data_IF_671806078392
#
_entry.id   IF_671806078392
#
_cell.length_a   1.000
_cell.length_b   1.000
_cell.length_c   1.000
_cell.angle_alpha   90.00
_cell.angle_beta   90.00
_cell.angle_gamma   90.00
#
_symmetry.space_group_name_H-M   'P 1'
#
loop_
_entity.id
_entity.type
_entity.pdbx_description
1 polymer ?
#
# COMPACT_ATOMS: atom_id res chain seq x y z
N UNK A 1 14.82 -0.38 22.77
CA UNK A 1 14.47 -1.05 21.37
C UNK A 1 13.04 -1.05 21.06
N UNK A 2 12.41 -0.11 20.23
CA UNK A 2 10.99 -0.08 19.98
C UNK A 2 10.58 -1.33 19.44
N UNK A 3 9.70 -2.28 19.25
CA UNK A 3 8.98 -3.26 19.11
C UNK A 3 8.53 -3.14 17.30
N UNK A 4 8.95 -3.74 16.47
CA UNK A 4 8.45 -3.55 15.21
C UNK A 4 7.41 -4.46 15.02
N UNK A 5 6.22 -3.77 14.61
CA UNK A 5 5.22 -4.06 14.19
C UNK A 5 4.83 -4.81 12.99
N UNK A 6 5.22 -5.82 13.07
CA UNK A 6 4.86 -6.87 11.64
C UNK A 6 3.22 -6.86 11.27
N UNK A 7 3.06 -6.33 10.23
CA UNK A 7 1.69 -6.05 9.62
C UNK A 7 2.08 -6.45 8.00
N UNK A 8 0.20 -7.02 7.40
CA UNK A 8 -0.01 -7.45 6.14
C UNK A 8 -1.11 -6.40 6.37
N UNK A 9 -1.41 -4.99 5.05
CA UNK A 9 -2.70 -4.65 5.00
C UNK A 9 -3.31 -5.42 3.65
N UNK A 10 -4.37 -5.78 3.56
CA UNK A 10 -5.78 -5.93 2.17
C UNK A 10 -6.16 -5.16 1.62
N UNK A 11 -6.21 -4.72 1.50
CA UNK A 11 -6.79 -3.51 0.61
C UNK A 11 -7.83 -3.84 -0.38
N UNK A 12 -9.15 -3.95 -0.31
CA UNK A 12 -10.29 -4.53 -1.09
C UNK A 12 -10.65 -3.18 -1.61
N UNK A 13 -11.43 -3.47 -2.96
CA UNK A 13 -11.01 -1.91 -3.76
C UNK A 13 -9.92 -1.55 -4.18
N UNK A 14 -8.32 -1.61 -4.17
CA UNK A 14 -7.46 -1.49 -4.20
C UNK A 14 -6.97 -0.56 -5.80
N UNK A 15 -7.90 -0.72 -6.27
CA UNK A 15 -7.54 0.13 -7.45
C UNK A 15 -8.72 1.12 -7.59
N UNK A 16 -9.52 1.45 -6.62
CA UNK A 16 -10.40 2.40 -6.38
C UNK A 16 -9.92 4.11 -6.22
N UNK A 17 -10.61 4.87 -6.37
CA UNK A 17 -10.39 6.67 -6.36
C UNK A 17 -9.67 6.79 -4.72
N UNK A 18 -10.32 5.97 -3.53
CA UNK A 18 -9.83 6.06 -2.65
C UNK A 18 -8.91 5.67 -1.97
N UNK A 19 -8.30 4.62 -2.76
CA UNK A 19 -6.85 4.01 -2.34
C UNK A 19 -5.77 4.83 -3.29
N UNK A 20 -6.32 5.26 -4.28
CA UNK A 20 -5.08 6.06 -4.92
C UNK A 20 -4.94 7.58 -4.22
N UNK A 21 -5.93 8.22 -3.79
CA UNK A 21 -6.16 9.22 -3.72
C UNK A 21 -5.52 9.78 -2.09
N UNK A 22 -6.10 8.63 -1.27
CA UNK A 22 -5.64 8.68 -0.01
C UNK A 22 -4.89 7.78 0.72
N UNK A 23 -5.44 6.14 0.57
CA UNK A 23 -4.46 4.78 1.16
C UNK A 23 -2.97 4.67 0.82
N UNK A 24 -2.82 5.09 -0.41
CA UNK A 24 -1.32 4.64 -0.86
C UNK A 24 -0.31 5.77 -0.51
N UNK A 25 -0.93 7.27 -0.67
CA UNK A 25 0.02 8.42 -0.10
C UNK A 25 0.49 7.84 1.68
N UNK A 26 -0.88 7.64 2.19
CA UNK A 26 -1.01 7.72 3.51
C UNK A 26 0.16 6.74 4.09
N UNK A 27 0.09 5.29 3.74
CA UNK A 27 1.11 4.08 3.76
C UNK A 27 2.73 4.55 3.73
N UNK A 28 2.72 4.97 2.15
CA UNK A 28 3.63 5.53 2.19
C UNK A 28 4.29 6.91 3.21
N UNK A 29 3.57 7.81 3.44
CA UNK A 29 3.56 8.78 4.46
C UNK A 29 4.62 7.85 5.81
N UNK A 30 3.19 6.99 6.14
CA UNK A 30 3.48 6.23 7.50
C UNK A 30 5.17 5.51 7.63
N UNK A 31 5.52 4.70 6.11
CA UNK A 31 6.85 4.04 5.97
C UNK A 31 7.86 5.15 6.02
N UNK A 32 7.55 6.22 5.14
CA UNK A 32 8.63 7.90 5.14
C UNK A 32 9.02 8.10 6.99
N UNK A 33 7.94 7.82 7.85
CA UNK A 33 8.03 8.59 9.27
C UNK A 33 8.65 7.32 10.00
N UNK A 34 9.03 6.17 9.35
CA UNK A 34 9.57 4.95 9.87
C UNK A 34 8.79 4.07 10.65
N UNK A 35 7.04 4.54 10.66
CA UNK A 35 6.07 3.78 11.22
C UNK A 35 5.78 2.84 11.15
N UNK A 36 6.21 2.14 9.61
CA UNK A 36 5.62 0.95 9.15
C UNK A 36 7.44 0.47 8.84
N UNK A 37 7.62 -0.49 10.00
CA UNK A 37 9.44 -0.95 9.85
C UNK A 37 9.80 -2.05 8.74
N UNK A 38 10.48 -2.69 8.72
CA UNK A 38 11.01 -3.87 7.71
C UNK A 38 9.64 -4.67 7.02
N UNK A 39 9.35 -5.47 8.36
CA UNK A 39 8.46 -6.88 8.07
C UNK A 39 6.70 -6.25 8.06
N UNK A 40 6.73 -5.29 6.69
CA UNK A 40 5.26 -4.65 6.26
C UNK A 40 5.10 -5.79 4.74
N UNK A 41 3.73 -5.78 4.62
CA UNK A 41 3.09 -5.83 3.03
C UNK A 41 1.72 -5.45 2.92
N UNK A 42 1.71 -4.76 1.23
CA UNK A 42 0.46 -4.57 1.42
C UNK A 42 0.05 -5.28 0.05
N UNK A 43 -1.29 -5.68 0.00
CA UNK A 43 -1.86 -6.23 -1.27
C UNK A 43 -3.06 -5.74 -1.52
N UNK A 44 -3.62 -5.57 -2.56
CA UNK A 44 -4.23 -4.98 -3.45
C UNK A 44 -5.51 -5.92 -4.02
N UNK A 45 -6.35 -6.02 -3.81
CA UNK A 45 -7.65 -6.91 -4.43
C UNK A 45 -8.67 -5.68 -5.41
N UNK A 46 -9.15 -6.22 -6.40
CA UNK A 46 -10.13 -6.13 -6.81
C UNK A 46 -10.38 -6.76 -8.27
N UNK A 47 -11.74 -5.99 -9.00
CA UNK A 47 -12.62 -7.39 -9.84
C UNK A 47 -11.59 -7.26 -11.06
N UNK A 48 -11.12 -6.30 -11.31
CA UNK A 48 -10.37 -5.81 -12.76
C UNK A 48 -9.18 -7.02 -12.73
N UNK A 49 -8.75 -7.84 -13.93
CA UNK A 49 -7.28 -8.13 -13.75
C UNK A 49 -6.33 -7.33 -14.35
N UNK A 50 -5.15 -7.18 -13.15
CA UNK A 50 -4.17 -6.06 -13.26
C UNK A 50 -3.43 -7.19 -13.02
N UNK A 51 -2.25 -7.08 -13.65
CA UNK A 51 -1.20 -7.90 -13.02
C UNK A 51 0.11 -7.17 -12.23
N UNK A 52 0.75 -7.57 -11.23
CA UNK A 52 1.48 -6.93 -10.04
C UNK A 52 2.60 -5.75 -10.67
N UNK A 53 2.68 -5.95 -12.01
CA UNK A 53 3.83 -4.86 -12.33
C UNK A 53 2.96 -3.77 -13.12
N UNK A 54 1.36 -3.85 -13.27
CA UNK A 54 0.95 -2.59 -13.44
C UNK A 54 0.23 -2.24 -12.33
N UNK A 55 -0.36 -3.41 -11.85
CA UNK A 55 -0.28 -2.61 -10.31
C UNK A 55 0.31 -1.51 -9.91
N UNK A 56 1.84 -1.98 -9.38
CA UNK A 56 2.85 -1.16 -8.73
C UNK A 56 3.08 0.10 -9.39
N UNK A 57 3.21 0.25 -11.00
CA UNK A 57 3.12 1.24 -11.37
C UNK A 57 2.41 2.01 -11.74
N UNK A 58 0.78 1.99 -11.01
CA UNK A 58 -0.41 2.71 -10.86
C UNK A 58 -0.26 3.22 -9.44
N UNK A 59 0.29 2.76 -8.54
CA UNK A 59 0.93 2.80 -6.87
C UNK A 59 1.64 4.02 -7.09
N UNK A 60 3.18 3.80 -7.47
CA UNK A 60 4.18 4.78 -7.86
C UNK A 60 3.23 5.60 -8.11
N UNK A 61 2.40 5.81 -9.28
CA UNK A 61 2.03 7.31 -9.87
C UNK A 61 1.40 8.16 -8.43
N UNK A 62 1.31 7.57 -7.45
CA UNK A 62 -0.13 8.06 -6.11
C UNK A 62 0.86 8.42 -5.21
N UNK A 63 2.44 8.29 -5.45
CA UNK A 63 3.33 8.32 -4.15
C UNK A 63 4.33 9.15 -4.53
#
# INVERSE_FOLDING_TARGET
MSNEKNVLFTIFGGTGDLAQRKLYPSLFRLYRKGNLGEHFAVIGTARRPWSDEHYREVVKETI
#
